data_IF_262313482065
#
_entry.id   IF_262313482065
#
_cell.length_a   1.000
_cell.length_b   1.000
_cell.length_c   1.000
_cell.angle_alpha   90.00
_cell.angle_beta   90.00
_cell.angle_gamma   90.00
#
_symmetry.space_group_name_H-M   'P 1'
#
loop_
_entity.id
_entity.type
_entity.pdbx_description
1 polymer ?
#
# COMPACT_ATOMS: atom_id res chain seq x y z
N UNK A 1 7.64 -25.24 -27.98
CA UNK A 1 7.27 -23.82 -28.22
C UNK A 1 6.26 -23.21 -29.05
N UNK A 2 7.12 -23.53 -30.53
CA UNK A 2 6.26 -23.25 -31.81
C UNK A 2 4.73 -24.02 -31.97
N UNK A 3 4.70 -25.09 -31.34
CA UNK A 3 4.01 -26.42 -31.69
C UNK A 3 2.71 -26.27 -30.45
N UNK A 4 2.74 -25.45 -29.40
CA UNK A 4 2.28 -25.48 -28.54
C UNK A 4 0.40 -24.86 -28.85
N UNK A 5 -0.68 -25.52 -28.53
CA UNK A 5 -1.60 -24.49 -28.61
C UNK A 5 -1.86 -23.28 -27.59
N UNK A 6 -2.84 -22.23 -28.61
CA UNK A 6 -2.94 -20.88 -28.18
C UNK A 6 -3.52 -21.10 -26.82
N UNK A 7 -5.03 -22.14 -26.13
CA UNK A 7 -4.77 -22.22 -24.54
C UNK A 7 -3.98 -22.14 -23.89
N UNK A 8 -3.24 -23.01 -24.31
CA UNK A 8 -1.80 -23.61 -23.61
C UNK A 8 -1.17 -22.09 -23.23
N UNK A 9 -1.02 -21.26 -24.38
CA UNK A 9 -0.17 -19.99 -24.18
C UNK A 9 -1.05 -19.21 -23.44
N UNK A 10 -2.28 -18.88 -23.42
CA UNK A 10 -3.30 -18.15 -22.66
C UNK A 10 -2.98 -18.74 -21.01
N UNK A 11 -3.01 -19.82 -20.93
CA UNK A 11 -3.07 -20.31 -19.48
C UNK A 11 -1.61 -19.84 -19.22
N UNK A 12 -0.46 -20.09 -19.90
CA UNK A 12 1.07 -19.95 -19.42
C UNK A 12 0.53 -17.94 -19.19
N UNK A 13 0.34 -17.31 -19.81
CA UNK A 13 0.24 -15.49 -19.68
C UNK A 13 -0.85 -15.36 -18.83
N UNK A 14 -1.90 -16.19 -18.41
CA UNK A 14 -2.36 -15.93 -17.42
C UNK A 14 -1.85 -15.85 -15.79
N UNK A 15 -0.71 -17.58 -15.80
CA UNK A 15 -0.30 -17.77 -14.56
C UNK A 15 1.17 -16.66 -14.18
N UNK A 16 1.24 -16.45 -15.61
CA UNK A 16 2.42 -15.47 -15.13
C UNK A 16 1.82 -13.59 -15.39
N UNK A 17 0.95 -13.06 -15.53
CA UNK A 17 0.23 -11.98 -15.24
C UNK A 17 0.30 -11.64 -13.92
N UNK A 18 0.19 -12.59 -12.51
CA UNK A 18 0.30 -12.31 -11.62
C UNK A 18 1.60 -11.71 -11.05
N UNK A 19 3.20 -12.40 -11.79
CA UNK A 19 4.86 -12.08 -11.52
C UNK A 19 4.64 -10.24 -10.77
N UNK A 20 3.91 -9.76 -11.70
CA UNK A 20 4.06 -8.08 -12.19
C UNK A 20 3.84 -7.09 -11.15
N UNK A 21 4.58 -6.91 -9.81
CA UNK A 21 4.66 -5.79 -8.79
C UNK A 21 5.58 -5.31 -9.14
N UNK A 22 6.06 -4.45 -9.07
CA UNK A 22 6.97 -3.14 -9.15
C UNK A 22 6.73 -3.47 -7.33
N UNK A 23 8.15 -3.79 -6.82
CA UNK A 23 8.73 -3.74 -5.66
C UNK A 23 9.12 -2.42 -5.50
N UNK A 24 8.58 -1.86 -4.01
CA UNK A 24 9.65 -0.82 -3.40
C UNK A 24 10.61 -1.17 -2.57
N UNK A 25 12.02 -0.47 -2.57
CA UNK A 25 12.91 -1.13 -2.04
C UNK A 25 12.87 -0.13 -0.95
N UNK A 26 12.76 -0.46 -0.02
CA UNK A 26 12.45 0.01 1.43
C UNK A 26 13.79 0.41 2.16
N UNK A 27 14.59 1.39 2.48
CA UNK A 27 15.94 1.44 3.07
C UNK A 27 15.37 1.53 4.54
N UNK A 28 16.42 1.19 5.51
CA UNK A 28 16.80 0.87 6.86
C UNK A 28 16.21 2.45 7.58
N UNK A 29 16.43 3.21 6.87
CA UNK A 29 15.90 4.69 7.44
C UNK A 29 14.81 5.29 6.87
N UNK A 30 13.93 6.13 7.44
CA UNK A 30 12.80 7.03 7.02
C UNK A 30 13.09 8.21 6.35
N UNK A 31 14.38 8.92 6.61
CA UNK A 31 15.42 9.95 6.02
C UNK A 31 15.83 9.92 5.13
N UNK A 32 16.19 7.84 4.42
CA UNK A 32 16.34 7.73 3.49
C UNK A 32 15.40 7.84 2.05
N UNK A 33 15.22 8.17 0.83
CA UNK A 33 14.43 8.18 0.06
C UNK A 33 13.85 7.15 -0.32
N UNK A 34 12.73 6.52 -0.60
CA UNK A 34 12.31 5.31 -1.13
C UNK A 34 12.91 5.10 -2.72
N UNK A 35 12.89 3.71 -3.30
CA UNK A 35 13.03 3.87 -4.76
C UNK A 35 12.34 2.96 -5.09
N UNK A 36 12.04 3.37 -6.15
CA UNK A 36 10.88 2.23 -7.29
C UNK A 36 11.75 1.48 -8.17
N UNK A 37 12.12 0.39 -7.72
CA UNK A 37 12.70 -1.24 -8.13
C UNK A 37 11.36 -0.88 -9.82
N UNK A 38 11.91 -0.52 -10.94
CA UNK A 38 11.84 -0.84 -12.27
C UNK A 38 11.65 -2.53 -12.11
N UNK A 39 9.96 -2.93 -12.01
CA UNK A 39 10.57 -4.58 -13.08
C UNK A 39 10.17 -4.69 -14.33
N UNK A 40 10.26 -5.74 -15.06
CA UNK A 40 9.88 -5.59 -16.60
C UNK A 40 8.39 -6.35 -16.27
N UNK A 41 7.85 -6.01 -17.25
CA UNK A 41 6.41 -5.98 -17.00
C UNK A 41 6.21 -7.25 -18.10
N UNK A 42 5.84 -8.58 -17.54
CA UNK A 42 5.90 -9.44 -17.82
C UNK A 42 5.12 -9.73 -19.15
N UNK A 43 3.97 -8.79 -19.41
CA UNK A 43 3.12 -8.55 -20.75
C UNK A 43 3.86 -8.05 -21.78
N UNK A 44 5.00 -7.28 -21.61
CA UNK A 44 5.87 -6.77 -22.40
C UNK A 44 7.24 -7.68 -22.90
N UNK A 45 7.46 -8.76 -21.87
CA UNK A 45 8.20 -9.27 -22.53
C UNK A 45 7.61 -10.80 -23.08
N UNK A 46 6.46 -10.95 -22.95
CA UNK A 46 5.98 -12.09 -23.80
C UNK A 46 5.35 -11.09 -25.27
N UNK A 47 5.20 -10.32 -25.20
CA UNK A 47 4.67 -9.41 -26.47
C UNK A 47 5.42 -9.19 -27.46
N UNK A 48 7.08 -9.42 -26.71
CA UNK A 48 8.26 -8.98 -27.51
C UNK A 48 9.14 -10.51 -28.22
N UNK A 49 8.75 -11.65 -27.86
CA UNK A 49 8.91 -13.46 -28.29
C UNK A 49 8.88 -13.69 -29.58
N UNK A 50 7.67 -13.71 -29.84
CA UNK A 50 6.87 -13.80 -31.37
C UNK A 50 5.67 -13.38 -32.07
N UNK A 51 5.46 -13.27 -32.95
CA UNK A 51 4.37 -12.40 -33.81
C UNK A 51 3.37 -13.33 -33.07
N UNK A 52 3.17 -14.77 -32.67
CA UNK A 52 2.11 -15.71 -32.88
C UNK A 52 1.60 -15.20 -30.88
N UNK A 53 2.78 -14.78 -29.94
CA UNK A 53 2.59 -14.29 -28.43
C UNK A 53 1.87 -13.09 -28.70
N UNK A 54 2.79 -12.28 -29.06
CA UNK A 54 1.85 -10.80 -29.39
C UNK A 54 0.73 -10.89 -29.60
N UNK A 55 0.25 -11.94 -31.07
CA UNK A 55 -1.76 -11.93 -30.66
C UNK A 55 -1.91 -12.86 -30.10
N UNK A 56 -1.43 -14.09 -29.36
CA UNK A 56 -2.26 -14.56 -28.27
C UNK A 56 -2.60 -13.31 -27.09
N UNK A 57 -1.21 -12.58 -26.32
CA UNK A 57 -1.23 -12.04 -25.59
C UNK A 57 -2.33 -10.64 -25.97
N UNK A 58 -2.60 -9.56 -26.82
CA UNK A 58 -3.64 -9.12 -27.33
C UNK A 58 -4.89 -9.80 -26.83
N UNK A 59 -5.16 -10.54 -27.10
CA UNK A 59 -6.55 -10.91 -26.93
C UNK A 59 -6.56 -11.85 -25.80
N UNK A 60 -5.78 -12.09 -24.76
CA UNK A 60 -5.63 -12.59 -23.49
C UNK A 60 -5.52 -11.46 -22.64
N UNK A 61 -7.07 -11.10 -21.77
CA UNK A 61 -7.81 -9.74 -21.29
C UNK A 61 -6.83 -9.82 -19.60
N UNK A 62 -6.42 -11.21 -19.09
CA UNK A 62 -5.50 -11.10 -18.01
C UNK A 62 -4.38 -10.37 -17.96
N UNK A 63 -3.75 -10.20 -19.14
CA UNK A 63 -2.31 -9.92 -18.90
C UNK A 63 -2.57 -8.63 -19.20
N UNK A 64 -4.18 -7.81 -18.73
CA UNK A 64 -4.11 -6.45 -19.04
C UNK A 64 -5.00 -5.84 -17.35
N UNK A 65 -4.39 -6.52 -16.52
CA UNK A 65 -5.37 -6.23 -15.36
C UNK A 65 -4.41 -5.33 -14.66
N UNK A 66 -3.69 -5.47 -14.57
CA UNK A 66 -2.51 -5.02 -14.01
C UNK A 66 -1.71 -3.59 -14.49
N UNK A 67 -1.89 -2.57 -13.88
CA UNK A 67 -1.67 -1.24 -14.40
C UNK A 67 -0.69 -0.80 -13.59
N UNK A 68 0.85 -0.32 -14.42
CA UNK A 68 1.77 0.43 -14.00
C UNK A 68 1.59 1.74 -14.36
N UNK A 69 1.72 2.71 -13.47
CA UNK A 69 1.06 3.86 -13.88
C UNK A 69 2.37 4.77 -13.84
N UNK A 70 3.16 5.24 -14.55
CA UNK A 70 4.46 6.16 -14.38
C UNK A 70 4.53 6.76 -15.61
N UNK A 71 5.47 7.89 -15.25
CA UNK A 71 6.43 8.66 -16.35
C UNK A 71 7.58 8.86 -15.88
N UNK A 72 8.40 8.88 -16.76
CA UNK A 72 9.96 8.81 -16.73
C UNK A 72 9.90 10.28 -16.84
N UNK A 73 10.99 10.86 -15.87
CA UNK A 73 11.53 12.50 -15.76
C UNK A 73 11.66 12.70 -17.20
N UNK A 74 12.70 12.18 -18.42
CA UNK A 74 12.77 12.15 -19.24
C UNK A 74 11.67 12.30 -20.41
N UNK A 75 10.60 11.45 -20.15
CA UNK A 75 9.31 11.97 -20.97
C UNK A 75 8.38 13.11 -20.62
N UNK A 76 8.73 13.42 -19.07
CA UNK A 76 8.15 14.54 -18.83
C UNK A 76 9.20 15.71 -19.08
N UNK A 77 10.00 16.14 -19.75
CA UNK A 77 10.95 17.14 -20.17
C UNK A 77 10.97 17.31 -21.27
N UNK A 78 10.43 16.05 -22.34
CA UNK A 78 10.16 15.84 -23.75
C UNK A 78 8.66 15.85 -24.03
N UNK A 79 8.05 16.70 -23.27
CA UNK A 79 6.44 16.79 -23.66
C UNK A 79 6.96 18.35 -23.93
N UNK A 80 6.28 18.31 -25.32
CA UNK A 80 5.78 19.86 -26.05
C UNK A 80 5.41 21.23 -25.41
N UNK A 81 4.62 20.83 -24.72
CA UNK A 81 4.21 22.16 -23.37
C UNK A 81 3.55 20.89 -22.42
N UNK A 82 3.63 22.29 -21.44
CA UNK A 82 3.16 22.35 -19.50
C UNK A 82 2.00 21.79 -19.93
N UNK A 83 0.91 22.30 -20.67
CA UNK A 83 -0.53 21.64 -21.07
C UNK A 83 -0.56 20.03 -21.00
N UNK A 84 0.46 19.29 -21.89
CA UNK A 84 0.48 17.71 -22.06
C UNK A 84 0.47 17.16 -21.10
N UNK A 85 1.23 17.31 -19.94
CA UNK A 85 1.50 16.98 -18.48
C UNK A 85 -0.15 16.24 -18.35
N UNK A 86 -1.19 17.31 -18.37
CA UNK A 86 -2.46 16.65 -17.83
C UNK A 86 -2.94 16.00 -19.10
N UNK A 87 -2.69 15.96 -20.10
CA UNK A 87 -3.30 15.17 -21.18
C UNK A 87 -3.31 13.56 -20.62
N UNK A 88 -4.62 13.00 -20.86
CA UNK A 88 -4.59 11.70 -20.57
C UNK A 88 -3.77 10.77 -21.15
N UNK A 89 -3.83 9.39 -20.73
CA UNK A 89 -2.79 8.83 -21.45
C UNK A 89 -2.97 7.63 -22.02
N UNK A 90 -2.72 7.69 -23.52
CA UNK A 90 -3.70 6.76 -24.26
C UNK A 90 -3.60 5.17 -23.97
N UNK A 91 -2.64 5.23 -23.47
CA UNK A 91 -2.11 3.61 -22.94
C UNK A 91 -2.88 3.10 -21.80
N UNK A 92 -3.52 4.00 -21.34
CA UNK A 92 -3.92 3.52 -19.72
C UNK A 92 -5.54 3.11 -20.34
N UNK A 93 -6.08 3.90 -21.31
CA UNK A 93 -7.31 3.41 -22.07
C UNK A 93 -7.83 2.09 -22.42
N UNK A 94 -6.10 2.28 -23.46
CA UNK A 94 -6.42 1.08 -24.20
C UNK A 94 -5.54 -0.78 -22.96
N UNK A 95 -4.97 -0.35 -21.92
CA UNK A 95 -5.30 -1.21 -20.79
C UNK A 95 -6.30 -1.79 -20.14
N UNK A 96 -7.11 -0.30 -19.89
CA UNK A 96 -8.93 -0.95 -19.60
C UNK A 96 -9.89 -1.35 -20.84
N UNK A 97 -9.22 -1.09 -21.66
CA UNK A 97 -10.15 -1.69 -22.57
C UNK A 97 -10.31 -3.10 -23.27
N UNK A 98 -8.52 -3.13 -22.67
CA UNK A 98 -8.24 -4.63 -22.78
C UNK A 98 -8.54 -5.92 -22.02
N UNK A 99 -8.68 -5.27 -20.47
CA UNK A 99 -8.45 -6.18 -19.66
C UNK A 99 -10.18 -6.36 -19.48
N UNK A 100 -11.06 -6.24 -19.74
CA UNK A 100 -12.69 -5.98 -20.00
C UNK A 100 -13.16 -6.09 -18.56
N UNK A 101 -13.71 -6.95 -18.28
CA UNK A 101 -14.53 -6.96 -16.82
C UNK A 101 -13.60 -7.79 -15.92
N UNK A 102 -12.75 -7.58 -16.13
CA UNK A 102 -11.70 -8.49 -14.66
C UNK A 102 -11.76 -7.55 -13.54
N UNK A 103 -10.88 -7.96 -12.26
CA UNK A 103 -10.49 -7.32 -11.36
C UNK A 103 -9.15 -6.90 -11.51
N UNK A 104 -8.92 -5.42 -11.22
CA UNK A 104 -8.25 -4.31 -11.79
C UNK A 104 -6.82 -4.54 -10.63
N UNK A 105 -5.43 -4.36 -10.75
CA UNK A 105 -4.94 -3.67 -9.70
C UNK A 105 -3.54 -2.60 -10.06
N UNK A 106 -3.95 -1.63 -9.64
CA UNK A 106 -3.92 -0.10 -9.92
C UNK A 106 -2.41 0.26 -9.02
N UNK A 107 -1.39 0.50 -10.02
CA UNK A 107 -0.04 1.25 -9.23
C UNK A 107 0.27 2.50 -9.57
N UNK A 108 0.03 3.74 -8.82
CA UNK A 108 0.68 4.85 -9.23
C UNK A 108 1.70 5.37 -8.82
N UNK A 109 2.68 5.61 -9.80
CA UNK A 109 3.79 6.49 -9.35
C UNK A 109 3.72 8.29 -9.81
N UNK A 110 2.63 8.77 -8.75
CA UNK A 110 2.20 10.51 -8.65
C UNK A 110 4.05 11.30 -9.21
N UNK A 111 5.03 10.88 -9.18
CA UNK A 111 6.41 11.75 -9.05
C UNK A 111 6.21 12.68 -10.01
N UNK A 112 5.75 12.37 -11.64
CA UNK A 112 5.55 12.78 -12.93
C UNK A 112 4.77 12.66 -13.76
N UNK A 113 3.66 11.82 -13.32
CA UNK A 113 2.26 12.33 -13.64
C UNK A 113 1.35 13.05 -13.09
N UNK A 114 0.32 13.33 -14.04
CA UNK A 114 -0.93 14.50 -13.23
C UNK A 114 -1.80 13.07 -12.84
N UNK A 115 -1.81 13.25 -11.62
CA UNK A 115 -3.17 12.11 -10.67
C UNK A 115 -4.67 12.53 -10.75
N UNK A 116 -4.85 13.78 -11.05
CA UNK A 116 -6.42 13.96 -11.45
C UNK A 116 -6.60 13.85 -12.91
N UNK A 117 -5.42 13.67 -14.02
CA UNK A 117 -5.85 13.30 -15.39
C UNK A 117 -5.85 11.48 -15.64
N UNK A 118 -4.98 11.19 -14.63
CA UNK A 118 -5.11 9.55 -14.28
C UNK A 118 -6.05 9.06 -13.62
N UNK A 119 -6.92 9.75 -12.70
CA UNK A 119 -7.81 9.26 -12.05
C UNK A 119 -9.13 9.53 -13.12
N UNK A 120 -9.08 10.67 -13.44
CA UNK A 120 -10.06 10.95 -14.60
C UNK A 120 -10.47 9.39 -15.52
N UNK A 121 -9.45 8.87 -15.81
CA UNK A 121 -9.74 7.70 -16.81
C UNK A 121 -9.86 6.59 -15.74
N UNK A 122 -9.54 6.45 -14.38
CA UNK A 122 -9.87 4.65 -13.75
C UNK A 122 -10.24 5.26 -13.05
N UNK A 123 -11.61 6.08 -12.74
CA UNK A 123 -12.61 6.21 -11.85
C UNK A 123 -13.51 6.13 -12.30
N UNK A 124 -14.36 5.59 -13.86
CA UNK A 124 -14.82 5.00 -14.59
C UNK A 124 -14.82 3.53 -14.15
N UNK A 125 -14.00 3.08 -14.17
CA UNK A 125 -13.61 1.86 -13.70
C UNK A 125 -13.69 1.25 -11.87
N UNK A 126 -13.96 2.05 -11.27
CA UNK A 126 -13.67 1.60 -9.85
C UNK A 126 -14.70 0.67 -9.52
N UNK A 127 -15.89 0.50 -10.01
CA UNK A 127 -16.43 -0.93 -9.62
C UNK A 127 -15.65 -2.08 -9.70
N UNK A 128 -14.44 -2.09 -10.25
CA UNK A 128 -13.92 -3.66 -10.52
C UNK A 128 -12.36 -3.56 -9.74
N UNK A 129 -11.98 -1.81 -9.05
CA UNK A 129 -10.55 -2.13 -8.65
C UNK A 129 -10.54 -2.93 -7.07
N UNK A 130 -9.60 -4.14 -7.92
CA UNK A 130 -8.48 -5.30 -6.47
C UNK A 130 -8.06 -4.23 -5.60
N UNK A 131 -7.05 -3.78 -6.09
CA UNK A 131 -5.70 -3.41 -5.43
C UNK A 131 -5.60 -1.98 -5.75
N UNK A 132 -5.21 -1.00 -5.21
CA UNK A 132 -4.99 0.56 -5.35
C UNK A 132 -3.74 0.51 -4.52
N UNK A 133 -2.25 0.82 -5.36
CA UNK A 133 -1.00 1.22 -4.55
C UNK A 133 -0.90 2.91 -5.31
N UNK A 134 -0.75 3.82 -4.18
CA UNK A 134 -0.52 5.33 -4.98
C UNK A 134 0.59 5.40 -4.32
N UNK A 135 2.20 5.67 -4.83
CA UNK A 135 3.51 6.52 -4.38
C UNK A 135 3.06 8.15 -4.51
N UNK A 136 3.55 9.11 -3.54
CA UNK A 136 3.36 10.09 -3.61
C UNK A 136 4.82 10.96 -3.72
N UNK A 137 5.45 11.99 -4.41
CA UNK A 137 7.01 12.32 -3.91
C UNK A 137 6.84 13.14 -2.89
N UNK A 138 6.49 13.59 -2.24
CA UNK A 138 5.57 14.25 -0.57
C UNK A 138 4.44 13.91 0.44
N UNK A 139 4.47 13.74 0.88
CA UNK A 139 3.18 13.58 2.26
C UNK A 139 2.01 14.82 1.70
N UNK A 140 2.83 16.42 1.05
CA UNK A 140 2.14 17.37 0.85
C UNK A 140 1.10 17.35 -0.66
N UNK A 141 1.91 16.19 -0.81
CA UNK A 141 1.31 15.87 -2.29
C UNK A 141 -0.14 14.61 -1.92
N UNK A 142 -0.56 14.14 -0.67
CA UNK A 142 -1.32 13.59 -0.21
C UNK A 142 -3.16 14.06 -0.89
N UNK A 143 -3.20 15.38 0.06
CA UNK A 143 -4.59 16.03 0.13
C UNK A 143 -4.99 15.83 -1.71
N UNK A 144 -4.05 16.40 -2.71
CA UNK A 144 -4.74 16.33 -4.08
C UNK A 144 -4.74 14.77 -4.20
N UNK A 145 -4.44 13.46 -3.94
CA UNK A 145 -4.17 12.19 -4.17
C UNK A 145 -5.34 11.57 -3.94
N UNK A 146 -6.04 12.12 -2.61
CA UNK A 146 -7.07 11.67 -1.89
C UNK A 146 -8.24 12.11 -2.02
N UNK A 147 -8.11 13.88 -2.06
CA UNK A 147 -9.49 14.37 -2.81
C UNK A 147 -10.43 13.73 -3.87
N UNK A 148 -9.43 12.75 -4.96
CA UNK A 148 -10.42 12.44 -6.00
C UNK A 148 -10.87 11.12 -5.42
N UNK A 149 -10.60 10.88 -4.33
CA UNK A 149 -11.22 9.14 -4.07
C UNK A 149 -12.22 9.34 -3.02
N UNK A 150 -12.91 10.87 -2.92
CA UNK A 150 -13.63 10.75 -1.68
C UNK A 150 -14.99 10.36 -1.62
N UNK A 151 -15.94 10.29 -2.61
CA UNK A 151 -17.26 9.73 -2.57
C UNK A 151 -16.86 8.57 -4.45
N UNK A 152 -16.42 7.74 -4.13
CA UNK A 152 -15.75 7.14 -5.44
C UNK A 152 -16.17 5.49 -4.90
N UNK A 153 -17.25 4.63 -4.99
CA UNK A 153 -17.56 3.46 -4.46
C UNK A 153 -16.28 2.73 -5.15
N UNK A 154 -15.80 1.69 -4.10
CA UNK A 154 -14.62 0.35 -4.51
C UNK A 154 -15.10 -0.72 -4.26
N UNK A 155 -15.68 -1.47 -4.76
CA UNK A 155 -16.55 -2.23 -3.88
C UNK A 155 -15.74 -3.92 -3.68
N UNK A 156 -15.37 -3.68 -5.10
CA UNK A 156 -14.10 -5.06 -5.04
C UNK A 156 -12.86 -4.60 -4.48
N UNK A 157 -12.53 -3.31 -3.75
CA UNK A 157 -11.51 -3.31 -3.27
C UNK A 157 -10.56 -4.16 -2.65
N UNK A 158 -9.94 -4.75 -2.26
CA UNK A 158 -9.12 -5.83 -0.95
C UNK A 158 -8.02 -4.99 -0.68
N UNK A 159 -6.99 -4.09 -1.28
CA UNK A 159 -5.84 -3.96 -0.95
C UNK A 159 -5.90 -2.64 -1.67
N UNK A 160 -5.28 -1.55 -0.05
CA UNK A 160 -4.66 -0.41 -0.72
C UNK A 160 -3.67 0.28 0.20
N UNK A 161 -2.74 0.53 -0.97
CA UNK A 161 -1.37 0.86 -0.19
C UNK A 161 -1.06 2.69 -0.60
N UNK A 162 -0.71 3.15 0.51
CA UNK A 162 -0.11 4.68 0.20
C UNK A 162 1.26 5.09 0.87
N UNK A 163 2.27 5.12 -0.25
CA UNK A 163 3.56 5.41 0.42
C UNK A 163 4.50 6.83 0.24
N UNK A 164 4.65 7.39 0.45
CA UNK A 164 5.08 8.81 0.59
C UNK A 164 7.14 8.75 0.23
N UNK A 165 7.91 9.21 -0.80
CA UNK A 165 9.24 8.67 -1.11
C UNK A 165 9.83 9.50 -0.44
N UNK A 166 9.42 10.58 0.23
CA UNK A 166 10.41 11.43 1.21
C UNK A 166 9.16 11.34 2.45
N UNK A 167 10.09 10.92 3.54
CA UNK A 167 9.72 11.30 4.80
C UNK A 167 9.75 12.68 5.32
N UNK A 168 8.42 12.88 5.94
CA UNK A 168 8.63 14.21 6.74
C UNK A 168 7.98 14.35 7.94
N UNK A 169 8.46 15.00 8.89
CA UNK A 169 8.37 14.87 10.61
C UNK A 169 6.34 15.74 10.57
N UNK A 170 6.11 16.46 9.28
CA UNK A 170 4.73 17.43 9.50
C UNK A 170 3.70 16.73 8.88
N UNK A 171 2.42 17.08 10.01
CA UNK A 171 1.32 16.57 9.40
C UNK A 171 0.75 17.54 8.03
N UNK A 172 0.72 16.81 7.15
CA UNK A 172 -0.21 17.30 6.16
C UNK A 172 -1.40 18.23 6.21
N UNK A 173 -1.59 19.21 6.08
CA UNK A 173 -2.46 20.18 6.24
C UNK A 173 -3.79 19.79 5.62
N UNK A 174 -5.22 19.72 6.00
CA UNK A 174 -6.15 19.62 5.69
C UNK A 174 -6.39 18.02 4.97
N UNK A 175 -6.26 17.49 5.20
CA UNK A 175 -6.23 15.71 4.90
C UNK A 175 -8.03 15.46 4.87
N UNK A 176 -8.46 15.14 3.47
CA UNK A 176 -9.55 14.53 3.75
C UNK A 176 -10.28 13.26 3.60
N UNK A 177 -11.05 12.34 4.45
CA UNK A 177 -11.40 11.35 4.10
C UNK A 177 -11.60 10.56 2.93
N UNK A 178 -11.22 9.22 2.14
CA UNK A 178 -11.43 8.69 1.38
C UNK A 178 -12.79 7.51 1.37
N UNK A 179 -13.22 7.02 0.44
CA UNK A 179 -14.15 6.21 0.35
C UNK A 179 -15.40 6.14 1.97
N UNK A 180 -15.95 7.59 2.04
CA UNK A 180 -16.38 7.53 3.14
C UNK A 180 -17.80 6.34 2.60
N UNK A 181 -17.96 5.98 3.93
CA UNK A 181 -19.24 5.46 4.12
C UNK A 181 -19.94 4.30 3.59
N UNK A 182 -18.49 3.33 3.99
CA UNK A 182 -18.63 2.03 3.75
C UNK A 182 -18.38 1.41 1.99
N UNK A 183 -18.00 2.79 1.20
CA UNK A 183 -17.89 2.46 -0.01
C UNK A 183 -16.90 1.72 -0.45
N UNK A 184 -16.25 1.12 0.29
CA UNK A 184 -15.13 -0.14 0.03
C UNK A 184 -15.29 -1.54 1.44
N UNK A 185 -16.48 -1.97 0.76
CA UNK A 185 -16.31 -3.14 2.35
C UNK A 185 -15.83 -3.87 2.02
N UNK A 186 -14.87 -4.73 0.88
CA UNK A 186 -14.10 -5.60 0.95
C UNK A 186 -12.83 -5.02 1.35
N UNK A 187 -12.43 -3.93 1.39
CA UNK A 187 -10.98 -3.37 2.12
C UNK A 187 -10.76 -4.16 3.49
N UNK A 188 -9.54 -4.90 3.45
CA UNK A 188 -9.19 -6.25 4.20
C UNK A 188 -7.35 -6.07 4.48
N UNK A 189 -6.68 -5.13 3.44
CA UNK A 189 -5.34 -4.84 3.73
C UNK A 189 -5.35 -3.57 3.27
N UNK A 190 -4.33 -3.36 4.27
CA UNK A 190 -4.36 -1.71 4.26
C UNK A 190 -2.72 -1.61 4.44
N UNK A 191 -1.81 -0.73 4.14
CA UNK A 191 -0.24 0.09 4.25
C UNK A 191 -0.24 1.44 4.11
N UNK A 192 0.46 1.64 4.92
CA UNK A 192 0.41 3.25 5.14
C UNK A 192 2.25 3.40 5.44
N UNK A 193 3.05 3.99 4.57
CA UNK A 193 4.17 4.37 4.40
C UNK A 193 4.79 5.65 4.51
N UNK A 194 5.00 5.77 5.38
CA UNK A 194 5.48 7.90 5.14
C UNK A 194 4.61 8.95 5.39
N UNK A 195 3.30 8.56 5.43
CA UNK A 195 2.11 9.24 5.28
C UNK A 195 1.78 10.00 7.02
N UNK A 196 1.45 10.99 6.69
CA UNK A 196 0.65 11.69 7.76
C UNK A 196 -0.92 11.76 7.71
N UNK A 197 -1.74 11.23 8.39
CA UNK A 197 -3.16 10.58 8.59
C UNK A 197 -4.00 11.09 9.54
N UNK A 198 -5.18 11.83 9.71
CA UNK A 198 -6.14 12.04 10.27
C UNK A 198 -6.59 10.72 10.84
N UNK A 199 -6.22 10.07 11.57
CA UNK A 199 -6.81 8.29 12.22
C UNK A 199 -8.85 8.36 12.19
N UNK A 200 -8.60 9.42 12.94
CA UNK A 200 -10.40 9.91 12.97
C UNK A 200 -11.18 9.74 11.36
N UNK A 201 -10.43 9.73 10.16
CA UNK A 201 -10.99 10.83 8.89
C UNK A 201 -11.11 8.99 8.09
N UNK A 202 -10.43 8.43 8.49
CA UNK A 202 -9.89 7.13 7.86
C UNK A 202 -10.93 5.81 8.20
N UNK A 203 -12.15 4.88 7.56
CA UNK A 203 -12.43 3.88 7.37
C UNK A 203 -12.27 2.73 7.88
N UNK A 204 -11.07 2.55 8.31
CA UNK A 204 -9.84 1.26 8.59
C UNK A 204 -11.02 0.29 9.60
N UNK A 205 -12.38 -0.17 9.13
CA UNK A 205 -12.70 -1.19 9.63
C UNK A 205 -12.57 -2.63 8.60
N UNK A 206 -13.07 -3.58 9.62
CA UNK A 206 -12.70 -4.80 8.68
C UNK A 206 -11.63 -5.55 8.19
N UNK A 207 -10.71 -4.64 8.72
CA UNK A 207 -9.37 -5.24 8.24
C UNK A 207 -8.58 -6.57 8.68
N UNK A 208 -8.06 -7.57 7.82
CA UNK A 208 -7.66 -8.38 7.96
C UNK A 208 -5.74 -8.34 8.08
N UNK A 209 -5.44 -6.98 7.19
CA UNK A 209 -4.31 -6.83 7.33
C UNK A 209 -3.49 -5.63 7.77
N UNK A 210 -2.82 -5.19 8.98
CA UNK A 210 -3.12 -3.47 9.00
C UNK A 210 -1.12 -3.40 8.94
N UNK A 211 -0.77 -2.72 7.97
CA UNK A 211 0.77 -2.48 8.05
C UNK A 211 0.82 -0.64 8.38
N UNK A 212 1.89 -0.45 9.41
CA UNK A 212 2.04 1.02 9.28
C UNK A 212 3.47 1.29 9.67
N UNK A 213 4.09 1.66 8.39
CA UNK A 213 5.56 2.28 8.39
C UNK A 213 5.53 3.54 8.40
N UNK A 214 6.79 3.90 9.46
CA UNK A 214 6.73 5.47 9.74
C UNK A 214 5.98 6.50 9.60
N UNK A 215 5.00 6.20 10.10
CA UNK A 215 3.55 7.01 10.24
C UNK A 215 3.41 7.94 11.49
N UNK A 216 2.97 9.07 11.21
CA UNK A 216 2.39 9.95 11.91
C UNK A 216 1.49 9.54 13.43
N UNK A 217 2.16 8.98 14.36
CA UNK A 217 1.54 7.64 15.37
C UNK A 217 -0.13 8.36 16.01
N UNK A 218 -1.13 7.25 16.11
CA UNK A 218 -1.95 8.15 16.58
C UNK A 218 -1.77 7.86 17.94
N UNK A 219 -2.90 8.62 18.84
CA UNK A 219 -2.95 8.46 20.23
C UNK A 219 -3.17 6.77 20.49
N UNK A 220 -2.79 6.06 22.11
CA UNK A 220 -3.34 5.07 22.27
C UNK A 220 -4.95 4.95 22.08
N UNK A 221 -6.38 5.84 22.10
CA UNK A 221 -7.30 5.66 22.37
C UNK A 221 -7.73 5.19 21.00
N UNK A 222 -6.92 6.11 20.09
CA UNK A 222 -7.52 6.37 18.52
C UNK A 222 -6.74 5.09 17.69
N UNK A 223 -5.74 4.47 18.75
CA UNK A 223 -5.88 3.23 17.84
C UNK A 223 -6.05 2.09 18.48
N UNK A 224 -6.41 2.29 19.69
CA UNK A 224 -7.56 1.19 20.15
C UNK A 224 -8.93 1.36 19.36
N UNK A 225 -9.70 2.26 19.31
CA UNK A 225 -10.58 2.65 18.35
C UNK A 225 -10.44 2.02 17.13
N UNK A 226 -9.70 2.03 16.15
CA UNK A 226 -9.47 1.48 15.43
C UNK A 226 -8.62 0.06 14.56
N UNK A 227 -8.34 -0.59 16.18
CA UNK A 227 -8.40 -1.85 15.81
C UNK A 227 -9.46 -2.87 16.52
N UNK A 228 -10.15 -2.26 17.23
CA UNK A 228 -11.46 -2.54 17.75
C UNK A 228 -12.62 -2.90 16.70
N UNK A 229 -12.20 -1.85 15.32
CA UNK A 229 -13.12 -1.48 14.31
C UNK A 229 -13.05 -2.90 13.05
N UNK A 230 -11.86 -4.09 13.30
CA UNK A 230 -11.32 -4.36 12.78
C UNK A 230 -11.25 -5.73 13.42
N UNK A 231 -11.80 -7.02 13.76
CA UNK A 231 -12.21 -7.67 14.76
C UNK A 231 -11.51 -8.78 14.28
N UNK A 232 -11.51 -9.42 12.43
CA UNK A 232 -10.88 -10.55 12.00
C UNK A 232 -9.33 -9.91 11.91
N UNK A 233 -8.94 -9.21 11.90
CA UNK A 233 -7.38 -8.58 12.19
C UNK A 233 -6.08 -9.87 12.34
N UNK A 234 -5.56 -10.30 11.71
CA UNK A 234 -4.89 -11.54 11.81
C UNK A 234 -3.67 -11.05 11.62
N UNK A 235 -2.82 -10.24 10.94
CA UNK A 235 -1.47 -9.09 10.37
C UNK A 235 -1.87 -8.18 10.48
N UNK A 236 -0.28 -7.78 11.46
CA UNK A 236 -0.19 -6.09 12.35
C UNK A 236 1.26 -5.97 12.08
N UNK A 237 1.51 -5.15 11.14
CA UNK A 237 3.56 -4.97 10.74
C UNK A 237 3.72 -3.06 11.59
N UNK A 238 4.25 -3.02 12.11
CA UNK A 238 4.05 -2.06 12.65
C UNK A 238 5.78 -1.07 12.91
N UNK A 239 6.13 -0.12 12.41
CA UNK A 239 7.46 0.96 12.82
C UNK A 239 7.33 1.49 13.57
N UNK A 240 7.72 1.22 15.11
CA UNK A 240 8.06 2.41 15.72
C UNK A 240 9.20 2.78 15.79
N UNK A 241 8.99 4.27 16.20
CA UNK A 241 9.71 5.04 16.82
C UNK A 241 9.46 6.00 18.19
N UNK A 242 10.90 6.44 18.61
CA UNK A 242 10.36 7.78 19.72
C UNK A 242 9.27 7.93 20.07
N UNK A 243 8.61 8.84 19.03
CA UNK A 243 7.17 9.17 19.05
C UNK A 243 5.92 8.46 18.95
N UNK A 244 6.08 7.09 18.44
CA UNK A 244 5.10 6.07 18.95
C UNK A 244 4.98 5.59 20.53
N UNK A 245 6.52 5.77 21.39
CA UNK A 245 6.75 5.10 22.35
C UNK A 245 5.87 6.63 23.51
N UNK A 246 6.26 7.49 23.02
CA UNK A 246 5.41 8.70 24.15
C UNK A 246 3.68 8.51 23.54
N UNK A 247 3.40 7.99 22.92
CA UNK A 247 1.79 8.62 22.12
C UNK A 247 1.21 7.22 22.47
N UNK A 248 1.95 5.90 22.46
CA UNK A 248 1.22 4.92 22.83
C UNK A 248 1.24 4.51 24.20
N UNK A 249 1.70 4.81 24.99
CA UNK A 249 2.13 4.81 26.48
C UNK A 249 0.32 4.87 27.02
N UNK A 250 0.26 3.44 27.74
CA UNK A 250 -0.60 2.68 28.58
C UNK A 250 -1.72 3.58 29.30
N UNK A 251 -0.46 4.07 30.44
CA UNK A 251 -0.67 4.90 31.16
C UNK A 251 -1.63 4.34 32.58
N UNK A 252 -1.40 3.39 32.43
CA UNK A 252 -2.33 2.07 33.24
C UNK A 252 -3.88 2.20 32.69
N UNK A 253 -4.00 2.18 31.46
CA UNK A 253 -5.32 1.97 30.62
C UNK A 253 -4.95 0.21 30.05
N UNK A 254 -5.75 -0.38 30.30
CA UNK A 254 -6.37 -2.29 29.14
C UNK A 254 -5.71 -1.88 28.10
N UNK A 255 -5.05 -3.25 28.06
CA UNK A 255 -4.78 -3.52 26.90
C UNK A 255 -5.48 -3.65 25.78
N UNK A 256 -5.44 -3.32 24.14
CA UNK A 256 -5.86 -3.77 23.37
C UNK A 256 -5.86 -4.88 23.06
N UNK A 257 -7.38 -5.45 23.00
CA UNK A 257 -7.59 -6.62 22.67
C UNK A 257 -7.51 -7.23 21.00
N UNK A 258 -6.46 -8.04 20.57
CA UNK A 258 -7.00 -8.30 19.17
C UNK A 258 -7.01 -9.62 19.13
N UNK A 259 -7.86 -10.59 19.40
CA UNK A 259 -7.67 -12.04 20.03
C UNK A 259 -7.60 -12.67 18.63
N UNK A 260 -8.12 -12.39 17.50
CA UNK A 260 -7.79 -13.31 15.83
C UNK A 260 -5.88 -12.54 15.24
N UNK A 261 -5.22 -12.19 16.00
CA UNK A 261 -4.04 -12.06 15.76
C UNK A 261 -3.18 -12.71 15.86
N UNK A 262 -2.42 -13.13 14.41
CA UNK A 262 -1.33 -14.72 14.08
C UNK A 262 -0.52 -13.99 13.86
N UNK A 263 -0.10 -12.75 13.30
CA UNK A 263 1.26 -12.62 12.91
C UNK A 263 1.04 -11.06 13.67
N UNK A 264 2.36 -10.66 14.16
CA UNK A 264 3.08 -10.10 14.52
C UNK A 264 4.64 -9.25 14.26
N UNK A 265 4.99 -7.83 13.25
CA UNK A 265 6.02 -7.68 13.07
C UNK A 265 6.23 -6.32 13.77
N UNK A 266 7.34 -6.09 14.49
CA UNK A 266 7.71 -4.77 14.96
C UNK A 266 8.70 -4.26 14.10
N UNK A 267 9.09 -3.39 13.89
CA UNK A 267 10.73 -2.68 13.71
C UNK A 267 10.97 -1.62 14.86
N UNK A 268 12.29 -1.37 15.00
CA UNK A 268 12.14 -0.48 15.83
C UNK A 268 13.23 0.17 15.30
N UNK A 269 12.79 1.75 15.18
CA UNK A 269 13.64 2.74 14.61
C UNK A 269 13.93 3.87 15.91
N UNK A 270 14.42 3.78 16.68
CA UNK A 270 15.21 4.28 18.16
C UNK A 270 16.34 5.12 17.91
N UNK A 271 16.43 6.75 18.11
CA UNK A 271 17.42 7.28 18.53
C UNK A 271 17.74 7.58 20.15
N UNK A 272 18.35 6.84 20.60
CA UNK A 272 18.76 6.49 22.39
C UNK A 272 18.35 5.12 22.97
N UNK A 273 17.59 5.69 24.14
CA UNK A 273 17.41 4.24 25.04
C UNK A 273 15.84 4.24 24.84
N UNK A 274 15.51 3.15 24.29
CA UNK A 274 14.16 2.81 23.57
C UNK A 274 13.51 2.51 25.02
N UNK A 275 12.55 2.60 25.30
CA UNK A 275 11.44 1.81 26.27
C UNK A 275 10.56 0.94 25.46
N UNK A 276 10.89 -0.47 24.38
CA UNK A 276 10.11 -0.95 23.80
C UNK A 276 9.25 -1.86 24.90
N UNK A 277 9.37 -2.12 26.02
CA UNK A 277 9.02 -2.58 27.04
C UNK A 277 7.07 -1.80 27.13
N UNK A 278 6.96 -1.24 27.36
CA UNK A 278 5.33 -0.89 27.16
C UNK A 278 4.70 -1.33 26.27
N UNK A 279 5.69 -1.24 24.85
CA UNK A 279 4.90 -1.47 23.69
C UNK A 279 3.96 -3.23 23.44
N UNK A 280 5.00 -4.36 23.59
CA UNK A 280 4.28 -5.42 23.49
C UNK A 280 2.83 -5.25 24.79
N UNK A 281 2.95 -4.67 26.00
CA UNK A 281 2.14 -4.63 26.75
C UNK A 281 1.19 -4.07 26.26
N UNK A 282 0.95 -3.40 25.52
CA UNK A 282 0.20 -2.22 24.56
C UNK A 282 -1.11 -3.40 24.12
N UNK A 283 -0.73 -4.71 23.95
CA UNK A 283 -1.53 -5.66 23.35
C UNK A 283 -1.99 -6.70 23.60
N UNK A 284 -3.60 -7.48 23.45
CA UNK A 284 -3.36 -9.00 24.01
C UNK A 284 -4.09 -9.24 22.99
N UNK A 285 -3.13 -10.47 22.44
CA UNK A 285 -3.04 -10.94 21.55
C UNK A 285 -2.92 -12.56 21.39
N UNK A 286 -3.88 -13.42 22.43
CA UNK A 286 -3.67 -14.50 22.65
C UNK A 286 -3.78 -15.72 21.59
N UNK A 287 -4.23 -15.54 20.48
CA UNK A 287 -4.15 -16.31 19.11
C UNK A 287 -2.39 -16.14 18.75
N UNK A 288 -1.72 -16.03 19.04
CA UNK A 288 -0.31 -15.37 18.26
C UNK A 288 0.30 -15.93 17.64
N UNK A 289 0.51 -16.55 16.54
CA UNK A 289 1.84 -17.70 16.24
C UNK A 289 2.89 -17.12 15.65
N UNK A 290 2.97 -15.93 15.28
CA UNK A 290 4.57 -15.28 14.62
C UNK A 290 4.22 -14.55 15.31
N UNK A 291 5.58 -13.91 15.64
CA UNK A 291 6.21 -12.83 16.26
C UNK A 291 7.57 -12.54 15.98
N UNK A 292 8.22 -11.03 14.81
CA UNK A 292 8.79 -10.72 14.32
C UNK A 292 9.43 -9.79 14.83
N UNK A 293 10.53 -9.72 15.57
CA UNK A 293 11.10 -8.37 16.09
C UNK A 293 11.82 -7.97 15.07
N UNK A 294 12.52 -6.85 14.54
CA UNK A 294 13.79 -5.88 13.87
C UNK A 294 14.05 -5.04 14.34
N UNK A 295 15.33 -5.07 14.02
CA UNK A 295 16.37 -3.57 14.46
C UNK A 295 16.22 -3.38 15.75
N UNK A 296 16.49 -4.74 16.66
CA UNK A 296 16.60 -4.76 18.05
C UNK A 296 18.18 -4.77 18.27
N UNK A 297 18.36 -4.07 19.25
CA UNK A 297 19.74 -3.87 19.84
C UNK A 297 19.99 -5.18 21.22
N UNK A 298 20.60 -5.71 21.24
CA UNK A 298 21.36 -6.72 22.32
C UNK A 298 20.75 -5.81 23.45
N UNK A 299 20.74 -4.75 24.01
CA UNK A 299 20.13 -4.55 25.24
C UNK A 299 18.56 -4.12 24.84
N UNK A 300 17.98 -4.12 24.17
CA UNK A 300 16.81 -4.10 23.71
C UNK A 300 16.29 -5.40 24.35
N UNK A 301 16.82 -6.15 22.98
CA UNK A 301 16.24 -7.60 23.86
C UNK A 301 16.20 -7.86 25.20
N UNK A 302 17.26 -7.49 26.05
CA UNK A 302 17.55 -7.81 27.38
C UNK A 302 16.44 -7.42 28.07
N UNK A 303 15.96 -6.37 27.98
CA UNK A 303 14.67 -5.52 28.38
C UNK A 303 13.47 -6.24 27.74
N UNK A 304 13.26 -6.83 26.73
CA UNK A 304 12.06 -7.44 26.40
C UNK A 304 12.06 -9.02 27.05
N UNK A 305 12.95 -9.69 27.44
CA UNK A 305 13.14 -11.23 27.90
C UNK A 305 12.25 -11.13 29.10
N UNK A 306 12.36 -10.36 29.91
CA UNK A 306 11.27 -10.29 31.12
C UNK A 306 9.75 -10.38 30.92
N UNK A 307 9.50 -9.84 29.49
CA UNK A 307 8.00 -10.39 29.31
C UNK A 307 7.62 -11.44 28.48
N UNK A 308 8.65 -12.12 28.40
CA UNK A 308 8.34 -13.54 27.47
C UNK A 308 8.58 -14.62 28.57
N UNK A 309 9.16 -13.83 29.61
CA UNK A 309 9.13 -15.00 31.19
C UNK A 309 7.84 -15.86 31.77
N UNK A 310 7.55 -16.82 31.20
CA UNK A 310 6.48 -16.98 31.83
C UNK A 310 6.86 -18.46 33.64
#
# INVERSE_FOLDING_TARGET
IHTLPNELLTLIFEAGSVLTYPSLVEPKSPFVPITVKKVSSFMNTVMHVCHRWRQVAIHTPALWTTLHISRSRKALDNLPSVKDFRNPMPWVTEHLMRSQCLPLDISLDCRHISIKSVFNQLIPESHRWRSLVITIPSVQDLPNALSSLKKIPAPALETLEITSLKYHDSIAPNLTSFFRGGLSPNLSHVRLNRVSLSWLAFPLKGLTTLDLRFVIWPTFPHLAEMLSGSPNLQNLILHIDNTAAKLLDRRGRAAINIPSLRSLEIRLFSQGSPTICPFLQIFSIPALESLTLREVTSSDWCRILVYFRV
#
